data_IF_241027370262
#
_entry.id   IF_241027370262
#
_cell.length_a   1.000
_cell.length_b   1.000
_cell.length_c   1.000
_cell.angle_alpha   90.00
_cell.angle_beta   90.00
_cell.angle_gamma   90.00
#
_symmetry.space_group_name_H-M   'P 1'
#
loop_
_entity.id
_entity.type
_entity.pdbx_description
1 polymer ?
#
# COMPACT_ATOMS: atom_id res chain seq x y z
N UNK A 1 16.15 25.57 13.61
CA UNK A 1 15.87 24.33 14.29
C UNK A 1 14.51 26.00 14.55
N UNK A 2 12.90 25.39 13.93
CA UNK A 2 12.10 26.16 14.22
C UNK A 2 11.45 25.46 15.77
N UNK A 3 11.35 26.71 16.57
CA UNK A 3 11.14 25.94 17.90
C UNK A 3 9.55 26.17 17.70
N UNK A 4 8.68 25.45 18.26
CA UNK A 4 7.17 25.85 17.92
C UNK A 4 6.98 26.30 19.17
N UNK A 5 5.90 27.51 19.59
CA UNK A 5 5.71 28.08 20.22
C UNK A 5 4.05 27.19 20.99
N UNK A 6 4.37 26.35 21.99
CA UNK A 6 3.02 25.63 22.41
C UNK A 6 1.98 26.63 22.44
N UNK A 7 1.91 27.73 22.10
CA UNK A 7 0.74 28.83 22.30
C UNK A 7 0.29 28.81 21.11
N UNK A 8 0.88 28.71 20.13
CA UNK A 8 0.81 29.08 18.65
C UNK A 8 0.45 27.66 17.60
N UNK A 9 -0.25 26.70 18.32
CA UNK A 9 -0.48 25.31 17.79
C UNK A 9 -1.89 25.56 16.38
N UNK A 10 -1.35 25.36 15.04
CA UNK A 10 -2.24 25.29 13.71
C UNK A 10 -3.50 24.62 14.04
N UNK A 11 -4.26 25.62 13.10
CA UNK A 11 -5.85 25.04 12.98
C UNK A 11 -6.01 23.81 13.33
N UNK A 12 -6.66 22.52 13.58
CA UNK A 12 -6.50 21.36 13.44
C UNK A 12 -8.27 21.20 12.22
N UNK A 13 -7.81 19.95 11.85
CA UNK A 13 -9.07 20.27 10.75
C UNK A 13 -10.07 19.91 11.47
N UNK A 14 -11.35 20.13 10.94
CA UNK A 14 -12.83 19.87 11.53
C UNK A 14 -12.99 18.73 12.35
N UNK A 15 -13.17 18.40 13.83
CA UNK A 15 -14.02 17.30 14.10
C UNK A 15 -15.13 16.45 13.80
N UNK A 16 -14.32 14.98 13.10
CA UNK A 16 -14.81 14.16 12.34
C UNK A 16 -15.60 13.43 13.58
N UNK A 17 -15.73 13.36 15.12
CA UNK A 17 -15.89 12.56 16.16
C UNK A 17 -17.00 13.44 16.89
N UNK A 18 -18.61 13.72 16.94
CA UNK A 18 -19.23 15.34 17.07
C UNK A 18 -20.62 14.26 18.21
N UNK A 19 -19.87 13.53 18.79
CA UNK A 19 -20.66 12.84 20.22
C UNK A 19 -19.62 13.73 21.24
N UNK A 20 -20.99 13.37 22.41
CA UNK A 20 -20.45 13.93 23.68
C UNK A 20 -19.34 13.35 24.22
N UNK A 21 -19.71 11.79 24.21
CA UNK A 21 -19.20 10.30 24.70
C UNK A 21 -18.02 9.91 24.15
N UNK A 22 -17.43 9.37 24.71
CA UNK A 22 -16.62 8.55 23.63
C UNK A 22 -16.89 7.21 23.61
N UNK A 23 -16.52 6.41 22.19
CA UNK A 23 -16.68 4.92 21.78
C UNK A 23 -15.75 3.82 22.16
N UNK A 24 -16.04 3.00 22.60
CA UNK A 24 -15.06 1.88 22.79
C UNK A 24 -15.38 0.97 21.02
N UNK A 25 -14.76 1.65 20.38
CA UNK A 25 -14.24 1.00 19.06
C UNK A 25 -13.02 1.33 18.08
N UNK A 26 -12.35 1.07 19.15
CA UNK A 26 -10.83 0.77 18.78
C UNK A 26 -10.77 -1.20 18.63
N UNK A 27 -9.97 -1.27 17.62
CA UNK A 27 -9.79 -3.04 17.38
C UNK A 27 -7.92 -3.27 17.45
N UNK A 28 -7.64 -4.51 17.48
CA UNK A 28 -6.08 -4.66 17.56
C UNK A 28 -6.08 -5.84 16.65
N UNK A 29 -5.60 -6.25 15.45
CA UNK A 29 -4.97 -7.10 14.67
C UNK A 29 -3.78 -7.70 15.18
N UNK A 30 -3.39 -9.08 15.19
CA UNK A 30 -2.02 -9.36 15.89
C UNK A 30 -1.27 -10.16 14.95
N UNK A 31 -0.25 -9.54 14.72
CA UNK A 31 1.15 -9.59 14.13
C UNK A 31 1.52 -11.48 13.26
N UNK A 32 1.23 -12.14 14.70
CA UNK A 32 1.10 -13.71 14.12
C UNK A 32 -0.15 -13.99 13.15
N UNK A 33 -1.32 -13.35 13.35
CA UNK A 33 -2.46 -13.68 12.19
C UNK A 33 -1.94 -13.95 11.09
N UNK A 34 -2.61 -15.34 10.47
CA UNK A 34 -1.94 -15.82 8.97
C UNK A 34 -2.06 -14.36 8.08
N UNK A 35 -2.28 -14.40 6.69
CA UNK A 35 -2.12 -13.62 5.57
C UNK A 35 -3.89 -13.93 5.15
N UNK A 36 -4.31 -12.61 5.09
CA UNK A 36 -5.50 -12.53 4.20
C UNK A 36 -5.73 -13.38 2.67
N UNK A 37 -4.78 -13.22 2.17
CA UNK A 37 -4.54 -13.74 0.92
C UNK A 37 -2.87 -14.02 0.59
N UNK A 38 -2.67 -15.37 -0.54
CA UNK A 38 -1.64 -15.89 -0.80
C UNK A 38 -1.79 -15.95 -2.28
N UNK A 39 -0.74 -15.35 -2.88
CA UNK A 39 -0.75 -15.39 -4.24
C UNK A 39 0.37 -16.24 -4.99
N UNK A 40 0.21 -17.54 -4.96
CA UNK A 40 1.05 -18.86 -5.16
C UNK A 40 1.99 -19.11 -4.19
N UNK A 41 2.49 -18.52 -2.83
CA UNK A 41 3.08 -18.58 -1.96
C UNK A 41 4.26 -17.68 -2.80
N UNK A 42 3.85 -16.56 -3.68
CA UNK A 42 5.09 -15.80 -3.73
C UNK A 42 5.14 -14.48 -3.24
N UNK A 43 3.82 -13.84 -2.45
CA UNK A 43 3.23 -12.87 -2.34
C UNK A 43 2.32 -13.01 -0.81
N UNK A 44 2.38 -13.04 -0.12
CA UNK A 44 1.43 -12.63 1.02
C UNK A 44 0.91 -11.43 1.63
N UNK A 45 -0.46 -11.11 1.54
CA UNK A 45 -1.49 -9.94 1.91
C UNK A 45 -1.50 -10.03 3.19
N UNK A 46 -1.06 -9.28 3.94
CA UNK A 46 -2.26 -9.44 5.36
C UNK A 46 -2.85 -7.88 5.42
N UNK A 47 -4.26 -7.81 5.53
CA UNK A 47 -5.04 -6.82 5.47
C UNK A 47 -5.21 -6.09 6.83
N UNK A 48 -4.45 -5.40 7.40
CA UNK A 48 -4.22 -4.47 8.31
C UNK A 48 -5.18 -3.74 9.23
N UNK A 49 -5.66 -2.70 7.86
CA UNK A 49 -7.15 -1.88 7.92
C UNK A 49 -7.14 -1.52 6.37
N UNK A 50 -8.70 -2.03 6.27
CA UNK A 50 -9.11 -1.65 4.51
C UNK A 50 -10.01 -0.85 4.50
N UNK A 51 -10.45 -0.31 3.05
CA UNK A 51 -11.17 1.18 3.40
C UNK A 51 -12.34 0.78 3.58
N UNK A 52 -13.09 -0.19 4.60
CA UNK A 52 -14.86 -0.51 4.75
C UNK A 52 -14.05 0.07 6.67
N UNK A 53 -13.39 -0.44 6.82
CA UNK A 53 -12.95 -0.34 8.59
C UNK A 53 -12.29 1.47 8.40
N UNK A 54 -11.46 1.65 7.61
CA UNK A 54 -11.40 3.21 8.29
C UNK A 54 -11.93 4.30 7.44
N UNK A 55 -13.42 4.02 7.00
CA UNK A 55 -14.24 5.10 6.68
C UNK A 55 -14.01 5.41 4.92
N UNK A 56 -13.04 5.17 3.99
CA UNK A 56 -12.24 5.21 3.09
C UNK A 56 -11.11 6.19 3.42
N UNK A 57 -10.26 6.53 4.70
CA UNK A 57 -9.56 7.49 5.00
C UNK A 57 -8.02 6.68 4.26
N UNK A 58 -8.42 5.34 4.54
CA UNK A 58 -6.40 4.88 3.97
C UNK A 58 -7.09 3.42 3.85
N UNK A 59 -6.18 3.04 2.87
CA UNK A 59 -5.87 1.60 3.41
C UNK A 59 -4.60 1.05 3.73
N UNK A 60 -4.29 0.09 4.76
CA UNK A 60 -2.90 -0.12 5.35
C UNK A 60 -3.17 -1.66 5.13
N UNK A 61 -1.73 -2.03 4.14
CA UNK A 61 -1.39 -3.50 4.07
C UNK A 61 0.08 -4.29 4.35
N UNK A 62 0.21 -4.78 5.23
CA UNK A 62 1.29 -5.62 5.18
C UNK A 62 1.81 -6.87 3.75
N UNK A 63 2.63 -6.51 3.08
CA UNK A 63 3.46 -7.52 1.91
C UNK A 63 4.46 -8.23 2.15
N UNK A 64 4.68 -9.01 2.39
CA UNK A 64 5.74 -10.24 2.06
C UNK A 64 5.76 -10.81 1.30
N UNK A 65 6.70 -10.71 0.56
CA UNK A 65 7.66 -11.20 -0.54
C UNK A 65 8.32 -12.25 -0.69
N UNK A 66 8.63 -13.09 -1.20
CA UNK A 66 9.45 -14.38 -1.39
C UNK A 66 10.60 -13.85 -1.79
N UNK A 67 12.05 -14.81 -1.77
CA UNK A 67 12.87 -14.24 -2.48
C UNK A 67 12.41 -14.56 -4.00
N UNK A 68 13.23 -14.05 -4.88
CA UNK A 68 12.58 -13.48 -6.04
C UNK A 68 11.23 -13.31 -6.84
N UNK A 69 10.61 -13.18 -5.82
CA UNK A 69 9.01 -12.87 -5.98
C UNK A 69 8.54 -11.86 -7.00
N UNK A 70 9.66 -10.89 -7.44
CA UNK A 70 8.89 -9.96 -8.63
C UNK A 70 7.92 -9.05 -7.68
N UNK A 71 7.13 -8.15 -8.60
CA UNK A 71 6.43 -7.08 -8.19
C UNK A 71 5.78 -6.49 -9.26
N UNK A 72 5.20 -5.31 -9.14
CA UNK A 72 4.68 -4.35 -10.45
C UNK A 72 6.28 -3.69 -11.00
N UNK A 73 5.92 -3.67 -12.10
CA UNK A 73 6.80 -2.39 -12.81
C UNK A 73 6.47 -0.98 -12.65
N UNK A 74 7.05 -0.25 -13.41
CA UNK A 74 6.73 1.29 -13.31
C UNK A 74 5.10 1.56 -13.62
N UNK A 75 4.17 2.38 -12.90
CA UNK A 75 2.86 2.43 -12.90
C UNK A 75 2.51 3.69 -12.13
N UNK A 76 1.13 4.15 -12.12
CA UNK A 76 1.04 5.60 -11.28
C UNK A 76 -0.50 5.03 -10.97
N UNK A 77 -1.08 5.89 -10.19
CA UNK A 77 -2.34 5.85 -9.94
C UNK A 77 -2.70 7.02 -9.72
N UNK A 78 -4.41 7.36 -10.26
CA UNK A 78 -4.54 8.87 -10.41
C UNK A 78 -5.74 9.16 -9.10
N UNK A 79 -6.10 8.00 -8.34
CA UNK A 79 -7.20 8.25 -7.74
C UNK A 79 -6.84 8.49 -5.89
N UNK A 80 -5.62 7.82 -5.66
CA UNK A 80 -5.15 7.68 -4.35
C UNK A 80 -3.55 7.94 -4.06
N UNK A 81 -2.83 8.54 -3.19
CA UNK A 81 -1.68 8.17 -3.15
C UNK A 81 -1.31 7.08 -2.18
N UNK A 82 0.27 6.44 -2.84
CA UNK A 82 0.76 5.21 -2.26
C UNK A 82 1.95 5.71 -1.08
N UNK A 83 2.21 4.55 -0.55
CA UNK A 83 3.57 5.01 0.57
C UNK A 83 3.94 3.37 0.57
N UNK A 84 5.12 3.56 1.08
CA UNK A 84 5.81 2.11 1.31
C UNK A 84 6.24 1.91 2.33
N UNK A 85 6.42 1.57 3.18
CA UNK A 85 7.27 1.63 4.59
C UNK A 85 8.38 0.37 4.31
N UNK A 86 9.64 -0.18 4.45
CA UNK A 86 10.47 -1.49 4.52
C UNK A 86 10.39 -1.50 5.44
N UNK A 87 9.73 -3.20 6.22
CA UNK A 87 9.55 -3.54 7.36
C UNK A 87 11.12 -4.73 7.62
N UNK A 88 10.88 -5.00 6.85
CA UNK A 88 12.62 -6.17 6.64
C UNK A 88 12.95 -6.49 5.62
N UNK A 89 14.48 -6.62 5.05
CA UNK A 89 14.75 -7.07 3.62
C UNK A 89 15.14 -6.04 2.86
N UNK A 90 15.41 -6.36 1.94
CA UNK A 90 15.71 -5.23 0.72
C UNK A 90 15.14 -5.63 -0.32
N UNK A 91 14.21 -4.32 -0.70
CA UNK A 91 13.39 -3.95 -2.10
C UNK A 91 13.96 -2.77 -2.88
N UNK A 92 13.58 -3.32 -4.01
CA UNK A 92 13.81 -2.93 -5.04
C UNK A 92 12.30 -1.81 -5.35
N UNK A 93 12.69 -0.47 -5.28
CA UNK A 93 11.95 0.66 -5.61
C UNK A 93 12.05 1.45 -6.25
N UNK A 94 11.30 1.68 -7.40
CA UNK A 94 11.37 2.97 -8.46
C UNK A 94 10.96 4.06 -8.00
N UNK A 95 11.72 5.20 -7.67
CA UNK A 95 11.05 6.67 -7.68
C UNK A 95 10.68 6.85 -8.69
N UNK A 96 10.44 7.31 -10.07
CA UNK A 96 9.92 7.58 -11.70
C UNK A 96 11.48 8.13 -12.26
N UNK A 97 12.18 7.79 -11.65
CA UNK A 97 13.61 7.87 -12.29
C UNK A 97 14.41 6.67 -12.32
N UNK A 98 14.63 6.52 -11.13
CA UNK A 98 15.72 5.04 -10.88
C UNK A 98 15.40 3.99 -9.93
N UNK A 99 15.41 2.50 -10.42
CA UNK A 99 15.34 1.77 -9.32
C UNK A 99 16.43 2.05 -8.32
N UNK A 100 16.35 1.53 -6.85
CA UNK A 100 16.61 1.78 -5.64
C UNK A 100 16.69 0.68 -4.61
N UNK A 101 17.47 0.06 -3.77
CA UNK A 101 16.84 -0.35 -2.77
C UNK A 101 16.77 0.39 -2.05
N UNK A 102 15.53 -0.35 -1.10
CA UNK A 102 14.99 0.41 0.04
C UNK A 102 15.28 -0.49 1.16
N UNK A 103 15.72 -0.31 1.95
CA UNK A 103 16.51 -1.09 3.68
C UNK A 103 15.03 -0.76 4.39
N UNK A 104 15.25 -2.01 5.62
CA UNK A 104 14.79 -1.62 6.72
C UNK A 104 14.99 -0.46 7.03
N UNK A 105 13.44 0.38 7.47
CA UNK A 105 13.42 1.66 7.78
C UNK A 105 13.56 2.77 6.58
N UNK A 106 13.50 2.27 5.48
CA UNK A 106 13.22 3.14 4.23
C UNK A 106 11.85 3.83 4.14
N UNK A 107 11.80 4.61 3.28
CA UNK A 107 10.03 5.21 3.37
C UNK A 107 10.21 5.81 1.90
N UNK A 108 8.96 5.29 1.05
CA UNK A 108 8.91 6.55 -0.27
C UNK A 108 7.64 6.44 -0.28
N UNK A 109 7.17 7.83 -0.34
CA UNK A 109 5.65 8.54 -0.73
C UNK A 109 5.69 8.51 -2.31
N UNK A 110 4.53 8.35 -3.05
CA UNK A 110 4.32 8.62 -4.00
C UNK A 110 2.61 9.40 -4.16
N UNK A 111 2.74 10.17 -4.35
CA UNK A 111 1.48 11.14 -4.83
C UNK A 111 0.71 10.74 -5.61
N UNK A 112 -0.72 11.02 -5.79
CA UNK A 112 -1.49 10.61 -7.17
C UNK A 112 -0.62 11.52 -8.60
N UNK A 113 -0.66 10.09 -9.81
CA UNK A 113 0.44 10.64 -10.67
C UNK A 113 1.61 10.46 -10.45
N UNK A 114 2.32 10.15 -9.37
CA UNK A 114 3.66 9.71 -9.19
C UNK A 114 3.84 8.10 -9.80
N UNK A 115 4.92 8.56 -10.74
CA UNK A 115 5.49 7.10 -11.52
C UNK A 115 6.28 6.04 -10.28
N UNK A 116 6.06 5.14 -9.89
CA UNK A 116 6.39 3.90 -9.23
C UNK A 116 6.43 2.34 -9.93
N UNK A 117 6.80 2.41 -8.99
CA UNK A 117 7.29 0.52 -9.11
C UNK A 117 8.10 -0.34 -7.75
N UNK A 118 7.66 -1.17 -7.91
CA UNK A 118 8.72 -2.57 -6.11
C UNK A 118 8.20 -3.70 -6.55
N UNK A 119 9.40 -4.23 -6.20
CA UNK A 119 9.67 -5.88 -6.50
C UNK A 119 10.91 -6.09 -5.35
N UNK A 120 10.85 -7.56 -5.15
CA UNK A 120 11.44 -8.24 -4.83
C UNK A 120 12.73 -9.03 -6.03
N UNK A 121 13.88 -8.74 -6.21
CA UNK A 121 14.55 -9.46 -6.58
C UNK A 121 16.07 -10.20 -6.21
N UNK A 122 16.24 -9.96 -4.54
CA UNK A 122 16.99 -10.46 -3.83
C UNK A 122 16.59 -12.06 -3.64
N UNK A 123 17.66 -12.86 -2.71
CA UNK A 123 17.39 -14.31 -2.66
C UNK A 123 17.17 -14.28 -1.47
N UNK A 124 16.61 -13.13 -0.60
CA UNK A 124 15.75 -13.16 0.91
C UNK A 124 14.37 -12.45 1.22
N UNK A 125 13.97 -13.22 1.76
CA UNK A 125 12.19 -12.40 1.78
C UNK A 125 12.51 -11.51 1.86
N UNK A 126 11.66 -10.14 1.90
CA UNK A 126 11.31 -8.97 1.91
C UNK A 126 9.75 -8.61 2.51
N UNK A 127 9.93 -7.82 3.57
CA UNK A 127 8.28 -7.40 4.23
C UNK A 127 8.50 -5.56 4.06
N UNK A 128 6.88 -5.58 3.70
CA UNK A 128 6.82 -3.95 4.09
C UNK A 128 5.40 -3.62 4.15
N UNK A 129 5.45 -2.36 4.63
CA UNK A 129 4.05 -1.78 4.90
C UNK A 129 3.88 -0.94 3.40
N UNK A 130 2.44 -1.55 2.92
CA UNK A 130 1.74 0.00 1.87
C UNK A 130 0.63 0.03 2.30
N UNK A 131 0.66 1.59 1.91
CA UNK A 131 -0.44 2.03 2.45
C UNK A 131 -1.15 3.00 1.11
N UNK A 132 -2.69 2.90 1.19
CA UNK A 132 -2.89 4.19 0.12
C UNK A 132 -3.94 4.89 0.85
N UNK A 133 -3.81 5.92 0.46
CA UNK A 133 -4.74 7.11 0.66
C UNK A 133 -5.29 8.09 -0.42
N UNK A 134 -6.95 8.53 -0.66
CA UNK A 134 -8.12 7.55 0.46
C UNK A 134 -7.99 6.24 0.20
N UNK A 135 -8.96 5.66 1.05
CA UNK A 135 -8.38 4.08 1.58
C UNK A 135 -9.53 3.72 -0.41
N UNK A 136 -9.12 2.47 -1.33
CA UNK A 136 -9.73 2.10 -1.85
C UNK A 136 -9.67 0.94 -2.08
N UNK A 137 -10.39 -0.23 -2.98
CA UNK A 137 -10.93 -1.35 -2.56
C UNK A 137 -9.68 -2.05 -3.02
N UNK A 138 -8.55 -2.09 -2.76
CA UNK A 138 -7.57 -2.98 -2.99
C UNK A 138 -7.15 -4.14 -2.46
N UNK A 139 -8.23 -4.77 -2.15
CA UNK A 139 -8.35 -6.79 -1.85
C UNK A 139 -8.71 -7.44 -3.23
N UNK A 140 -9.88 -6.16 -3.60
CA UNK A 140 -10.19 -7.17 -5.12
C UNK A 140 -9.08 -7.02 -6.54
N UNK A 141 -8.41 -5.98 -6.15
CA UNK A 141 -6.95 -5.97 -7.12
C UNK A 141 -5.96 -7.08 -6.83
N UNK A 142 -5.58 -7.37 -5.30
CA UNK A 142 -4.76 -8.20 -5.08
C UNK A 142 -5.19 -9.60 -5.25
N UNK A 143 -6.85 -10.00 -4.99
CA UNK A 143 -7.62 -11.22 -5.19
C UNK A 143 -7.26 -11.32 -6.81
N UNK A 144 -7.59 -10.30 -7.81
CA UNK A 144 -7.69 -10.58 -9.04
C UNK A 144 -6.60 -11.09 -9.82
N UNK A 145 -5.68 -10.71 -9.55
CA UNK A 145 -4.48 -11.29 -9.96
C UNK A 145 -4.59 -12.91 -10.99
N UNK A 146 -4.93 -13.54 -10.32
CA UNK A 146 -5.17 -15.36 -10.68
C UNK A 146 -5.56 -15.20 -11.66
N UNK A 147 -6.93 -14.34 -12.23
CA UNK A 147 -8.06 -14.26 -13.01
C UNK A 147 -7.21 -13.69 -14.26
N UNK A 148 -6.01 -13.04 -14.39
CA UNK A 148 -5.45 -12.29 -15.24
C UNK A 148 -4.82 -13.39 -16.45
N UNK A 149 -4.69 -14.38 -16.28
CA UNK A 149 -4.28 -15.40 -16.76
C UNK A 149 -5.45 -15.72 -18.51
N UNK A 150 -6.08 -15.65 -17.54
CA UNK A 150 -7.78 -16.13 -18.53
C UNK A 150 -8.12 -14.70 -19.80
N UNK A 151 -7.50 -13.64 -19.57
CA UNK A 151 -8.01 -12.47 -20.26
C UNK A 151 -6.98 -12.09 -21.47
N UNK A 152 -7.23 -11.82 -22.25
CA UNK A 152 -6.58 -11.23 -23.72
C UNK A 152 -5.86 -9.88 -22.83
N UNK A 153 -5.07 -9.81 -24.15
CA UNK A 153 -4.61 -8.14 -23.52
C UNK A 153 -5.34 -6.81 -23.27
N UNK A 154 -6.59 -6.73 -24.44
CA UNK A 154 -7.27 -5.43 -23.69
C UNK A 154 -7.70 -5.46 -23.07
N UNK A 155 -8.47 -6.57 -22.65
CA UNK A 155 -9.00 -7.31 -21.22
C UNK A 155 -8.30 -6.93 -20.18
N UNK A 156 -6.92 -6.93 -20.11
CA UNK A 156 -5.90 -6.72 -18.98
C UNK A 156 -5.76 -5.44 -19.13
N UNK A 157 -5.50 -5.35 -20.05
CA UNK A 157 -5.48 -3.69 -19.64
C UNK A 157 -6.79 -2.67 -19.18
N UNK A 158 -7.78 -2.94 -19.88
CA UNK A 158 -9.18 -2.35 -19.45
C UNK A 158 -9.23 -2.92 -17.28
N UNK A 159 -8.85 -4.00 -16.68
CA UNK A 159 -8.97 -4.40 -15.71
C UNK A 159 -7.67 -3.70 -14.71
N UNK A 160 -6.68 -3.47 -14.91
CA UNK A 160 -5.61 -2.53 -14.68
C UNK A 160 -6.67 -1.26 -14.62
N UNK A 161 -6.49 -0.18 -15.61
CA UNK A 161 -7.19 0.74 -15.55
C UNK A 161 -8.55 1.23 -14.71
N UNK A 162 -9.31 -0.42 -14.54
CA UNK A 162 -10.90 -0.31 -13.76
C UNK A 162 -10.27 -0.18 -12.27
N UNK A 163 -9.26 -0.71 -11.80
CA UNK A 163 -8.62 -0.67 -10.48
C UNK A 163 -7.44 0.17 -10.27
N UNK A 164 -7.46 1.38 -11.22
CA UNK A 164 -6.32 2.47 -10.78
C UNK A 164 -4.78 2.61 -11.11
N UNK A 165 -4.91 1.45 -11.78
CA UNK A 165 -3.47 1.17 -12.03
C UNK A 165 -2.71 1.37 -13.62
N UNK A 166 -2.52 2.79 -13.78
CA UNK A 166 -1.90 2.95 -15.37
C UNK A 166 -0.45 2.68 -15.45
N UNK A 167 0.00 1.62 -15.90
CA UNK A 167 1.21 0.47 -16.85
C UNK A 167 1.88 1.62 -17.63
N UNK A 168 2.98 2.45 -17.52
CA UNK A 168 3.71 2.81 -18.50
C UNK A 168 5.15 1.82 -19.48
#
# INVERSE_FOLDING_TARGET
MSFWDPRNVPPYPPARYTKDEPEVSAWLRRGDEPPDYDSLGLVKYHYLANQQQTNGDYGLYRVDISPQGGGPGPHFHRAMSEAFFVLSGTVRLYDGNDWRDGNEGDFLYVPPGGIHGFRNEADAPTSLLMLFAPGAPREAYFEGFAQLADLNDDERAEWFIKNDNYFI
#
